data_IF_580680847236
#
_entry.id   IF_580680847236
#
_cell.length_a   1.000
_cell.length_b   1.000
_cell.length_c   1.000
_cell.angle_alpha   90.00
_cell.angle_beta   90.00
_cell.angle_gamma   90.00
#
_symmetry.space_group_name_H-M   'P 1'
#
loop_
_entity.id
_entity.type
_entity.pdbx_description
1 polymer ?
#
# COMPACT_ATOMS: atom_id res chain seq x y z
N UNK A 1 31.61 45.69 -61.21
CA UNK A 1 32.60 44.97 -60.13
C UNK A 1 31.92 45.40 -58.89
N UNK A 2 31.78 44.35 -57.94
CA UNK A 2 31.61 44.33 -56.74
C UNK A 2 30.77 43.12 -56.18
N UNK A 3 31.46 42.14 -55.80
CA UNK A 3 30.67 40.69 -55.01
C UNK A 3 29.68 41.05 -54.12
N UNK A 4 28.61 40.85 -54.05
CA UNK A 4 27.92 40.80 -52.61
C UNK A 4 27.94 39.33 -52.21
N UNK A 5 28.78 39.06 -50.92
CA UNK A 5 28.66 37.95 -50.01
C UNK A 5 27.25 37.48 -49.27
N UNK A 6 26.65 36.29 -49.56
CA UNK A 6 25.83 35.79 -49.15
C UNK A 6 26.28 35.22 -47.74
N UNK A 7 25.78 36.12 -46.68
CA UNK A 7 26.14 34.84 -45.62
C UNK A 7 24.99 33.52 -45.38
N UNK A 8 25.24 32.30 -45.18
CA UNK A 8 24.77 31.53 -44.54
C UNK A 8 24.79 31.74 -43.28
N UNK A 9 22.79 32.10 -42.95
CA UNK A 9 22.71 31.62 -41.77
C UNK A 9 22.95 30.06 -41.53
N UNK A 10 23.50 29.58 -40.86
CA UNK A 10 23.78 28.14 -39.59
C UNK A 10 22.16 28.66 -38.54
N UNK A 11 21.41 28.16 -39.22
CA UNK A 11 20.00 27.85 -37.91
C UNK A 11 20.43 26.62 -37.63
N UNK A 12 21.55 26.41 -36.56
CA UNK A 12 21.04 25.22 -35.30
C UNK A 12 19.88 25.06 -35.14
N UNK A 13 19.13 24.12 -35.69
CA UNK A 13 18.31 23.37 -34.92
C UNK A 13 18.57 22.86 -33.31
N UNK A 14 18.36 23.70 -32.62
CA UNK A 14 18.29 23.03 -31.08
C UNK A 14 17.36 21.74 -31.48
N UNK A 15 18.09 20.51 -31.52
CA UNK A 15 17.50 19.13 -30.92
C UNK A 15 16.74 20.00 -29.54
N UNK A 16 15.32 20.37 -29.67
CA UNK A 16 14.45 19.97 -28.45
C UNK A 16 15.02 18.71 -27.72
N UNK A 17 15.28 18.61 -26.20
CA UNK A 17 15.64 17.52 -25.62
C UNK A 17 14.03 16.57 -25.62
N UNK A 18 13.82 15.59 -26.27
CA UNK A 18 12.90 15.05 -26.26
C UNK A 18 13.11 13.70 -25.20
N UNK A 19 12.82 14.35 -23.79
CA UNK A 19 13.06 13.35 -22.73
C UNK A 19 11.43 13.02 -22.43
N UNK A 20 11.04 12.00 -22.57
CA UNK A 20 10.12 11.27 -22.35
C UNK A 20 9.47 11.80 -21.13
N UNK A 21 8.17 12.05 -20.96
CA UNK A 21 7.32 11.55 -19.78
C UNK A 21 6.73 10.55 -18.98
N UNK A 22 7.76 10.04 -17.50
CA UNK A 22 7.24 8.83 -17.06
C UNK A 22 5.69 9.29 -16.52
N UNK A 23 4.34 8.53 -16.70
CA UNK A 23 3.30 8.84 -16.44
C UNK A 23 2.89 8.04 -15.47
N UNK A 24 2.37 8.63 -14.25
CA UNK A 24 1.99 7.27 -13.38
C UNK A 24 0.87 7.62 -12.85
N UNK A 25 -0.09 6.55 -12.95
CA UNK A 25 -1.59 6.87 -11.88
C UNK A 25 -1.67 6.27 -11.09
N UNK A 26 -2.78 6.89 -9.88
CA UNK A 26 -2.54 6.06 -8.90
C UNK A 26 -4.34 6.54 -8.61
N UNK A 27 -4.78 5.23 -8.84
CA UNK A 27 -6.53 5.42 -8.40
C UNK A 27 -6.21 5.08 -6.82
N UNK A 28 -7.40 5.41 -5.86
CA UNK A 28 -7.27 4.92 -4.27
C UNK A 28 -5.96 5.35 -3.98
N UNK A 29 -5.49 6.76 -4.20
CA UNK A 29 -3.97 6.75 -3.83
C UNK A 29 -3.96 6.87 -2.67
N UNK A 30 -5.19 7.30 -1.95
CA UNK A 30 -5.07 7.81 0.00
C UNK A 30 -4.05 8.40 0.32
N UNK A 31 -3.25 8.23 1.12
CA UNK A 31 -1.88 9.11 1.93
C UNK A 31 -0.64 9.02 0.70
N UNK A 32 -0.48 8.40 -0.13
CA UNK A 32 0.65 8.05 -1.66
C UNK A 32 1.45 6.84 -0.94
N UNK A 33 0.71 6.10 -0.41
CA UNK A 33 1.62 4.61 -0.23
C UNK A 33 2.58 4.09 -1.53
N UNK A 34 1.77 4.02 -2.48
CA UNK A 34 2.00 3.32 -3.72
C UNK A 34 3.20 4.34 -4.29
N UNK A 35 3.07 5.64 -4.19
CA UNK A 35 4.28 6.85 -4.56
C UNK A 35 5.33 6.57 -3.76
N UNK A 36 5.40 6.71 -2.82
CA UNK A 36 6.45 5.99 -1.62
C UNK A 36 7.14 4.78 -1.89
N UNK A 37 5.94 4.12 -2.15
CA UNK A 37 6.68 2.57 -2.88
C UNK A 37 7.38 2.78 -4.31
N UNK A 38 6.82 3.40 -5.22
CA UNK A 38 7.66 3.94 -6.81
C UNK A 38 8.88 4.28 -6.74
N UNK A 39 9.03 5.60 -5.42
CA UNK A 39 9.93 6.28 -5.02
C UNK A 39 11.11 5.08 -4.21
N UNK A 40 10.75 4.19 -3.41
CA UNK A 40 11.59 3.46 -2.51
C UNK A 40 11.98 2.66 -3.85
N UNK A 41 11.31 1.71 -4.19
CA UNK A 41 11.93 0.83 -5.44
C UNK A 41 12.99 1.43 -6.65
N UNK A 42 12.92 2.89 -7.04
CA UNK A 42 13.63 3.76 -7.25
C UNK A 42 13.61 3.78 -9.01
N UNK A 43 12.26 2.95 -9.12
CA UNK A 43 12.09 2.54 -10.96
C UNK A 43 12.10 3.97 -11.57
N UNK A 44 12.53 4.62 -11.76
CA UNK A 44 12.48 6.20 -12.56
C UNK A 44 13.71 6.63 -12.38
N UNK A 45 15.39 5.98 -11.94
CA UNK A 45 16.36 6.51 -12.34
C UNK A 45 17.53 6.12 -13.66
N UNK A 46 16.74 5.18 -14.18
CA UNK A 46 17.29 5.07 -15.54
C UNK A 46 16.51 5.51 -16.51
N UNK A 47 15.95 6.19 -16.45
CA UNK A 47 15.14 7.37 -17.64
C UNK A 47 15.37 8.56 -17.13
N UNK A 48 16.26 9.40 -18.06
CA UNK A 48 16.12 10.82 -17.43
C UNK A 48 15.16 11.72 -17.90
N UNK A 49 13.84 11.07 -17.70
CA UNK A 49 12.15 11.67 -17.88
C UNK A 49 12.22 12.23 -16.95
N UNK A 50 10.88 13.31 -17.10
CA UNK A 50 10.15 14.02 -16.34
C UNK A 50 8.94 13.08 -15.72
N UNK A 51 8.88 12.83 -14.30
CA UNK A 51 7.70 11.98 -13.79
C UNK A 51 6.29 12.95 -13.30
N UNK A 52 5.27 12.22 -13.71
CA UNK A 52 3.72 13.15 -13.65
C UNK A 52 3.58 11.95 -12.66
N UNK A 53 2.52 13.00 -11.63
CA UNK A 53 1.42 11.59 -10.90
C UNK A 53 0.30 12.46 -10.85
N UNK A 54 -0.34 11.41 -11.42
CA UNK A 54 -1.90 11.44 -11.49
C UNK A 54 -2.36 10.72 -10.06
N UNK A 55 -3.05 11.32 -9.13
CA UNK A 55 -3.31 10.43 -7.80
C UNK A 55 -5.08 10.96 -7.86
N UNK A 56 -6.11 10.32 -7.85
CA UNK A 56 -7.48 10.10 -7.42
C UNK A 56 -7.80 9.27 -6.34
N UNK A 57 -8.77 10.22 -5.45
CA UNK A 57 -8.88 9.67 -4.21
C UNK A 57 -10.00 10.50 -3.63
N UNK A 58 -11.17 9.96 -2.78
CA UNK A 58 -12.53 10.52 -2.77
C UNK A 58 -12.18 11.05 -0.93
N UNK A 59 -11.11 10.84 -0.32
CA UNK A 59 -10.92 11.45 1.47
C UNK A 59 -10.16 12.49 1.13
N UNK A 60 -10.93 13.15 1.27
CA UNK A 60 -10.47 14.64 1.80
C UNK A 60 -9.25 14.73 2.97
N UNK A 61 -9.27 14.07 4.09
CA UNK A 61 -8.15 14.17 5.06
C UNK A 61 -6.84 12.99 4.00
N UNK A 62 -7.03 12.16 3.07
CA UNK A 62 -6.35 11.45 2.95
C UNK A 62 -5.56 12.47 1.34
N UNK A 63 -6.27 13.17 0.54
CA UNK A 63 -5.80 14.45 -0.50
C UNK A 63 -5.04 15.09 0.69
N UNK A 64 -5.41 15.85 2.02
CA UNK A 64 -4.63 16.67 2.79
C UNK A 64 -3.03 16.14 3.08
N UNK A 65 -3.32 15.16 3.37
CA UNK A 65 -1.62 14.25 3.38
C UNK A 65 -0.84 14.21 2.27
N UNK A 66 -1.56 13.89 1.23
CA UNK A 66 -1.09 13.08 0.21
C UNK A 66 0.20 14.79 -0.47
N UNK A 67 -1.03 16.20 -0.32
CA UNK A 67 -0.32 17.02 -0.83
C UNK A 67 0.72 17.86 0.16
N UNK A 68 0.19 17.81 1.43
CA UNK A 68 1.08 18.20 2.57
C UNK A 68 2.80 17.31 2.06
N UNK A 69 2.52 16.05 1.27
CA UNK A 69 3.79 15.07 1.38
C UNK A 69 4.62 15.50 -0.28
N UNK A 70 3.92 15.68 -1.04
CA UNK A 70 4.07 15.39 -2.40
C UNK A 70 4.23 17.09 -3.26
N UNK A 71 3.16 18.21 -3.02
CA UNK A 71 3.04 18.91 -3.92
C UNK A 71 4.03 20.02 -4.53
N UNK A 72 5.09 19.78 -3.14
CA UNK A 72 6.51 20.58 -3.70
C UNK A 72 7.73 19.70 -3.84
N UNK A 73 7.37 18.88 -4.35
CA UNK A 73 8.71 17.78 -5.47
C UNK A 73 8.65 18.42 -6.22
N UNK A 74 9.92 17.91 -7.03
CA UNK A 74 10.14 18.46 -8.31
C UNK A 74 9.19 17.45 -9.24
N UNK A 75 9.11 16.94 -9.55
CA UNK A 75 7.80 15.74 -10.04
C UNK A 75 6.36 16.74 -10.37
N UNK A 76 5.81 16.64 -11.50
CA UNK A 76 4.30 17.63 -11.02
C UNK A 76 3.48 16.46 -11.11
N UNK A 77 2.50 16.98 -9.98
CA UNK A 77 1.67 16.21 -8.88
C UNK A 77 0.06 16.78 -9.41
N UNK A 78 -0.46 16.00 -9.79
CA UNK A 78 -1.90 16.32 -9.79
C UNK A 78 -3.10 15.38 -8.87
N UNK A 79 -3.52 16.01 -7.53
CA UNK A 79 -4.65 15.55 -6.81
C UNK A 79 -5.82 15.71 -7.32
N UNK A 80 -6.85 14.69 -7.83
CA UNK A 80 -8.08 15.08 -7.78
C UNK A 80 -8.92 14.24 -7.08
N UNK A 81 -9.89 15.08 -6.33
CA UNK A 81 -10.88 14.67 -4.90
C UNK A 81 -12.09 14.21 -5.51
N UNK A 82 -12.27 13.26 -5.83
CA UNK A 82 -13.56 12.47 -5.75
C UNK A 82 -13.80 11.09 -5.97
N UNK A 83 -15.06 10.50 -6.54
CA UNK A 83 -15.40 8.84 -6.90
C UNK A 83 -14.86 8.86 -7.84
N UNK A 84 -14.23 7.46 -8.22
CA UNK A 84 -13.54 7.07 -9.28
C UNK A 84 -14.50 7.30 -10.60
N UNK A 85 -15.83 6.90 -10.39
CA UNK A 85 -16.83 6.93 -11.31
C UNK A 85 -17.35 8.54 -11.87
N UNK A 86 -16.93 9.40 -11.36
CA UNK A 86 -17.20 10.92 -11.62
C UNK A 86 -15.75 10.87 -12.37
N UNK A 87 -14.69 10.41 -12.71
CA UNK A 87 -13.65 11.14 -13.80
C UNK A 87 -13.85 10.15 -15.05
N UNK A 88 -13.58 10.90 -15.97
CA UNK A 88 -12.75 9.81 -17.50
C UNK A 88 -11.94 9.75 -17.03
N UNK A 89 -11.79 8.30 -16.75
CA UNK A 89 -10.90 7.41 -16.34
C UNK A 89 -9.75 6.97 -17.22
N UNK A 90 -10.64 7.09 -18.62
CA UNK A 90 -10.36 6.41 -20.05
C UNK A 90 -9.27 7.87 -20.15
N UNK A 91 -9.89 8.69 -20.09
CA UNK A 91 -8.55 9.82 -20.81
C UNK A 91 -7.74 10.18 -19.66
N UNK A 92 -7.95 9.80 -18.25
CA UNK A 92 -6.41 10.04 -17.45
C UNK A 92 -5.95 8.68 -17.27
N UNK A 93 -6.36 7.61 -18.37
CA UNK A 93 -4.75 6.37 -18.61
C UNK A 93 -4.67 6.99 -19.78
N UNK A 94 -5.11 7.61 -20.82
CA UNK A 94 -4.59 7.94 -21.95
C UNK A 94 -3.77 9.74 -21.79
N UNK A 95 -3.37 9.40 -20.83
CA UNK A 95 -2.76 10.47 -21.06
C UNK A 95 -1.13 11.19 -21.32
N UNK A 96 -0.69 9.76 -21.85
CA UNK A 96 0.16 9.72 -23.45
C UNK A 96 -0.50 9.02 -24.20
N UNK A 97 -0.09 8.86 -25.49
CA UNK A 97 -0.25 8.47 -26.42
C UNK A 97 0.00 6.93 -26.54
N UNK A 98 0.89 6.56 -25.78
CA UNK A 98 0.99 5.09 -25.39
C UNK A 98 0.53 4.54 -24.13
N UNK A 99 -0.21 5.39 -23.03
CA UNK A 99 -0.63 5.02 -22.01
C UNK A 99 -0.23 5.11 -21.28
N UNK A 100 -0.46 4.93 -19.79
CA UNK A 100 0.54 5.22 -18.85
C UNK A 100 1.42 4.62 -18.59
N UNK A 101 2.28 4.83 -17.84
CA UNK A 101 3.48 3.92 -17.59
C UNK A 101 3.42 3.16 -16.43
N UNK A 102 2.62 3.12 -15.97
CA UNK A 102 2.18 2.68 -14.35
C UNK A 102 0.67 3.10 -13.84
N UNK A 103 -0.05 2.14 -13.98
CA UNK A 103 -1.30 2.13 -12.73
C UNK A 103 -1.14 1.65 -11.79
N UNK A 104 -1.50 1.78 -10.79
CA UNK A 104 -1.76 1.63 -9.32
C UNK A 104 -3.03 1.57 -8.86
N UNK A 105 -3.22 0.44 -8.07
CA UNK A 105 -4.72 0.47 -7.77
C UNK A 105 -4.71 -0.07 -6.19
N UNK A 106 -5.54 0.62 -5.55
CA UNK A 106 -6.31 -0.41 -3.67
C UNK A 106 -7.11 0.44 -3.54
N UNK A 107 -8.07 -0.75 -4.55
CA UNK A 107 -9.82 -0.64 -4.17
C UNK A 107 -10.02 -0.72 -3.14
N UNK A 108 -11.28 -0.27 -2.56
CA UNK A 108 -11.92 -0.34 -1.01
C UNK A 108 -11.90 -2.23 -0.57
N UNK A 109 -11.79 -2.16 0.10
CA UNK A 109 -11.76 -4.12 0.37
C UNK A 109 -13.08 -4.13 0.86
N UNK A 110 -13.89 -3.93 0.99
CA UNK A 110 -15.39 -3.89 1.31
C UNK A 110 -16.01 -4.36 0.13
N UNK A 111 -16.87 -5.46 -0.53
CA UNK A 111 -17.51 -6.25 0.18
C UNK A 111 -16.20 -7.48 0.54
N UNK A 112 -15.35 -7.55 0.65
CA UNK A 112 -14.69 -8.82 0.64
C UNK A 112 -14.18 -9.18 1.84
N UNK A 113 -14.08 -8.70 2.90
CA UNK A 113 -13.72 -8.69 4.32
C UNK A 113 -14.53 -9.61 5.14
N UNK A 114 -14.35 -10.86 5.97
CA UNK A 114 -14.51 -11.57 6.71
C UNK A 114 -15.95 -10.97 7.64
N UNK A 115 -15.73 -9.58 7.78
CA UNK A 115 -16.86 -8.47 8.43
C UNK A 115 -17.47 -8.30 7.92
N UNK A 116 -17.38 -8.17 6.54
CA UNK A 116 -18.47 -7.47 5.74
C UNK A 116 -19.63 -8.70 5.10
N UNK A 117 -20.97 -8.29 6.21
CA UNK A 117 -22.11 -8.94 5.63
C UNK A 117 -22.12 -9.42 3.68
N UNK A 118 -21.80 -10.31 3.59
CA UNK A 118 -22.26 -10.48 2.06
C UNK A 118 -23.40 -10.24 1.38
N UNK A 119 -23.13 -8.46 0.76
CA UNK A 119 -23.73 -8.10 -0.09
C UNK A 119 -23.04 -7.36 -1.35
N UNK A 120 -22.46 -8.67 -1.78
CA UNK A 120 -21.66 -8.53 -2.92
C UNK A 120 -21.94 -7.84 -4.23
N UNK A 121 -23.78 -7.62 -4.75
CA UNK A 121 -24.30 -7.16 -5.35
C UNK A 121 -24.92 -5.87 -5.53
N UNK A 122 -24.61 -5.06 -4.04
CA UNK A 122 -25.31 -3.84 -4.31
C UNK A 122 -24.30 -2.70 -3.11
N UNK A 123 -23.28 -2.84 -3.35
CA UNK A 123 -22.26 -1.85 -2.41
C UNK A 123 -21.62 -1.09 -3.61
N UNK A 124 -22.42 0.51 -3.18
CA UNK A 124 -21.62 1.58 -4.31
C UNK A 124 -20.30 1.03 -4.49
N UNK A 125 -19.22 0.58 -3.36
CA UNK A 125 -17.54 0.35 -3.43
C UNK A 125 -17.13 -0.68 -4.53
N UNK A 126 -17.74 -1.46 -4.51
CA UNK A 126 -17.69 -2.25 -5.72
C UNK A 126 -17.59 -1.84 -7.15
N UNK A 127 -18.78 -1.08 -7.29
CA UNK A 127 -18.73 0.11 -8.51
C UNK A 127 -17.62 0.37 -8.83
N UNK A 128 -16.67 1.22 -8.43
CA UNK A 128 -15.40 1.99 -8.91
C UNK A 128 -14.62 1.20 -9.48
N UNK A 129 -14.33 -0.47 -8.88
CA UNK A 129 -13.31 -1.52 -9.61
C UNK A 129 -13.99 -1.77 -10.37
N UNK A 130 -15.51 -2.21 -11.11
CA UNK A 130 -16.07 -2.85 -11.97
C UNK A 130 -16.02 -1.72 -12.59
N UNK A 131 -16.23 -0.36 -12.92
CA UNK A 131 -16.03 1.03 -13.86
C UNK A 131 -14.49 0.58 -14.26
N UNK A 132 -13.43 0.72 -13.41
CA UNK A 132 -12.35 0.20 -14.00
C UNK A 132 -11.96 -1.19 -14.88
N UNK A 133 -12.68 -2.02 -14.65
CA UNK A 133 -12.89 -3.52 -15.45
C UNK A 133 -13.30 -3.09 -16.58
N UNK A 134 -14.95 -2.53 -16.44
CA UNK A 134 -15.16 -2.32 -18.09
C UNK A 134 -14.55 -1.18 -18.74
N UNK A 135 -13.59 -0.55 -18.41
CA UNK A 135 -12.90 0.13 -19.10
C UNK A 135 -11.67 -1.12 -20.26
N UNK A 136 -11.15 -1.67 -19.24
CA UNK A 136 -10.55 -3.14 -20.22
C UNK A 136 -11.12 -3.81 -20.66
N UNK A 137 -12.68 -4.44 -20.55
CA UNK A 137 -13.50 -5.46 -21.34
C UNK A 137 -13.93 -4.13 -22.59
N UNK A 138 -13.92 -3.12 -22.24
CA UNK A 138 -14.78 -2.18 -23.88
C UNK A 138 -13.24 -2.41 -24.67
N UNK A 139 -12.06 -1.70 -24.06
CA UNK A 139 -10.96 -1.87 -24.79
C UNK A 139 -10.21 -3.58 -25.54
N UNK A 140 -10.64 -4.21 -25.41
CA UNK A 140 -10.36 -5.27 -25.40
C UNK A 140 -11.23 -6.20 -27.04
N UNK A 141 -13.22 -5.36 -26.80
CA UNK A 141 -13.76 -5.76 -27.96
C UNK A 141 -13.33 -4.68 -28.81
N UNK A 142 -13.04 -3.63 -28.47
CA UNK A 142 -12.78 -2.61 -29.93
C UNK A 142 -11.86 -3.34 -30.71
N UNK A 143 -10.73 -4.11 -30.29
CA UNK A 143 -9.33 -4.60 -31.15
C UNK A 143 -10.05 -5.90 -31.76
N UNK A 144 -11.13 -6.27 -31.29
CA UNK A 144 -11.29 -7.91 -32.21
C UNK A 144 -12.29 -6.84 -33.61
N UNK A 145 -13.34 -6.00 -33.62
CA UNK A 145 -14.13 -5.20 -34.10
C UNK A 145 -13.40 -4.11 -35.50
N UNK A 146 -12.28 -3.67 -35.17
CA UNK A 146 -11.74 -2.74 -35.70
C UNK A 146 -9.99 -2.75 -36.60
N UNK A 147 -9.83 -2.46 -37.69
CA UNK A 147 -8.70 -2.37 -38.29
C UNK A 147 -8.78 -1.05 -38.73
N UNK A 148 -8.39 0.33 -37.87
CA UNK A 148 -8.09 1.40 -38.50
C UNK A 148 -8.51 2.43 -37.00
N UNK A 149 -9.38 2.26 -36.27
CA UNK A 149 -9.72 3.26 -34.74
C UNK A 149 -8.73 3.17 -33.56
N UNK A 150 -8.85 4.35 -33.34
CA UNK A 150 -8.21 4.77 -31.71
C UNK A 150 -8.46 4.10 -30.79
N UNK A 151 -7.45 2.85 -30.35
CA UNK A 151 -6.87 1.69 -29.76
C UNK A 151 -6.87 2.80 -28.31
N UNK A 152 -7.90 2.70 -27.17
CA UNK A 152 -8.25 2.90 -25.87
C UNK A 152 -6.34 2.61 -25.38
N UNK A 153 -5.60 4.15 -24.68
CA UNK A 153 -4.21 3.84 -24.94
C UNK A 153 -4.37 3.29 -23.37
N UNK A 154 -3.91 1.69 -23.15
CA UNK A 154 -4.16 1.42 -21.86
C UNK A 154 -2.74 1.40 -21.36
N UNK A 155 -2.78 1.00 -19.74
CA UNK A 155 -1.08 1.34 -19.08
C UNK A 155 -0.48 0.54 -19.39
N UNK A 156 1.02 0.77 -19.56
CA UNK A 156 1.75 -0.28 -19.61
C UNK A 156 2.06 -1.24 -18.33
N UNK A 157 1.85 -0.92 -17.51
CA UNK A 157 2.21 -1.90 -16.16
C UNK A 157 0.94 -1.57 -15.42
N UNK A 158 0.95 -2.41 -14.64
CA UNK A 158 -0.36 -2.26 -13.54
C UNK A 158 -0.09 -3.25 -12.34
N UNK A 159 -0.28 -2.28 -10.91
CA UNK A 159 0.05 -2.86 -9.75
C UNK A 159 -1.56 -2.91 -9.03
N UNK A 160 -2.21 -4.05 -8.45
CA UNK A 160 -3.49 -3.71 -7.60
C UNK A 160 -3.34 -4.32 -5.92
N UNK A 161 -3.43 -3.56 -5.41
CA UNK A 161 -3.37 -4.38 -3.87
C UNK A 161 -4.86 -4.54 -3.24
N UNK A 162 -5.36 -5.52 -2.82
CA UNK A 162 -6.28 -5.44 -2.03
C UNK A 162 -6.99 -6.96 -0.25
N UNK A 163 -7.26 -7.01 0.28
CA UNK A 163 -7.22 -8.24 0.86
C UNK A 163 -7.31 -9.24 0.79
N UNK A 164 -6.74 -10.39 1.59
CA UNK A 164 -6.95 -11.47 1.36
C UNK A 164 -8.32 -12.00 1.74
N UNK A 165 -9.08 -12.45 0.14
CA UNK A 165 -10.25 -13.23 0.19
C UNK A 165 -10.58 -12.15 -1.48
N UNK A 166 -9.99 -11.41 -1.85
CA UNK A 166 -10.41 -10.55 -3.20
C UNK A 166 -9.96 -11.57 -4.17
N UNK A 167 -9.34 -12.54 -4.01
CA UNK A 167 -9.06 -13.72 -5.04
C UNK A 167 -10.12 -14.82 -5.03
N UNK A 168 -10.82 -14.72 -4.31
CA UNK A 168 -12.32 -15.24 -4.66
C UNK A 168 -13.59 -14.53 -5.32
N UNK A 169 -13.22 -13.13 -5.82
CA UNK A 169 -14.01 -12.55 -6.12
C UNK A 169 -14.61 -12.58 -7.82
N UNK A 170 -15.73 -11.93 -8.19
CA UNK A 170 -15.99 -12.08 -9.64
C UNK A 170 -15.08 -11.02 -10.65
N UNK A 171 -15.32 -10.17 -9.88
CA UNK A 171 -14.24 -8.96 -10.26
C UNK A 171 -12.62 -9.33 -10.21
N UNK A 172 -12.17 -10.11 -9.41
CA UNK A 172 -10.64 -10.15 -9.82
C UNK A 172 -10.93 -11.71 -11.28
N UNK A 173 -11.90 -12.12 -11.44
CA UNK A 173 -11.77 -13.48 -12.20
C UNK A 173 -11.94 -12.05 -13.82
N UNK A 174 -12.89 -11.33 -13.63
CA UNK A 174 -13.14 -10.49 -14.94
C UNK A 174 -11.85 -9.58 -15.14
N UNK A 175 -11.45 -8.87 -14.32
CA UNK A 175 -9.94 -8.12 -14.56
C UNK A 175 -8.97 -8.81 -15.50
N UNK A 176 -8.67 -10.43 -14.84
CA UNK A 176 -7.55 -11.01 -15.40
C UNK A 176 -7.98 -11.51 -16.62
N UNK A 177 -8.93 -11.82 -17.28
CA UNK A 177 -10.19 -12.20 -18.15
C UNK A 177 -9.89 -10.69 -19.07
N UNK A 178 -10.47 -9.59 -18.95
CA UNK A 178 -9.98 -8.24 -19.69
C UNK A 178 -8.51 -7.88 -19.73
N UNK A 179 -7.67 -8.21 -19.06
CA UNK A 179 -6.30 -8.00 -18.97
C UNK A 179 -5.69 -9.29 -19.66
N UNK A 180 -6.03 -10.50 -20.09
CA UNK A 180 -5.50 -10.95 -20.73
C UNK A 180 -5.92 -11.05 -22.07
N UNK A 181 -7.03 -10.54 -22.13
CA UNK A 181 -7.39 -10.48 -24.03
C UNK A 181 -7.05 -9.18 -24.48
N UNK A 182 -6.58 -7.90 -23.43
CA UNK A 182 -5.80 -6.77 -23.81
C UNK A 182 -4.21 -7.17 -23.96
N UNK A 183 -3.76 -8.12 -24.27
CA UNK A 183 -2.02 -8.82 -24.29
C UNK A 183 -1.40 -8.34 -22.94
N UNK A 184 -1.98 -8.76 -21.64
CA UNK A 184 -0.87 -8.90 -20.47
C UNK A 184 -0.37 -10.17 -20.22
N UNK A 185 0.89 -10.26 -19.81
CA UNK A 185 1.12 -10.93 -18.70
C UNK A 185 0.67 -10.35 -17.13
N UNK A 186 0.35 -11.59 -16.68
CA UNK A 186 -0.60 -11.40 -15.30
C UNK A 186 0.11 -12.86 -14.26
N UNK A 187 0.59 -11.32 -12.89
CA UNK A 187 0.86 -12.75 -12.04
C UNK A 187 0.41 -12.23 -10.64
N UNK A 188 -0.20 -13.22 -10.09
CA UNK A 188 -0.77 -12.98 -8.66
C UNK A 188 -0.03 -13.12 -7.63
N UNK A 189 -0.47 -12.60 -6.72
CA UNK A 189 0.58 -13.39 -4.89
C UNK A 189 -1.25 -13.12 -4.17
N UNK A 190 -0.72 -14.54 -3.09
CA UNK A 190 -1.91 -14.47 -2.22
C UNK A 190 -1.48 -14.30 -0.82
N UNK A 191 -1.59 -13.24 0.16
CA UNK A 191 -1.04 -13.69 1.23
C UNK A 191 0.27 -13.20 1.83
N UNK A 192 1.09 -12.11 0.76
CA UNK A 192 2.37 -11.75 1.08
C UNK A 192 1.94 -10.48 2.36
N UNK A 193 3.01 -10.76 3.17
CA UNK A 193 2.49 -9.85 4.53
C UNK A 193 4.59 -9.85 4.70
N UNK A 194 4.21 -8.39 5.38
CA UNK A 194 5.78 -7.70 5.47
C UNK A 194 6.69 -8.94 6.43
N UNK A 195 6.03 -9.14 7.37
CA UNK A 195 6.85 -10.39 8.51
C UNK A 195 7.72 -11.86 7.51
N UNK A 196 6.87 -12.73 6.88
CA UNK A 196 7.34 -13.73 5.92
C UNK A 196 8.30 -13.42 4.46
N UNK A 197 7.76 -11.90 4.64
CA UNK A 197 8.57 -11.37 3.47
C UNK A 197 10.10 -11.09 3.40
N UNK A 198 9.92 -10.03 4.41
CA UNK A 198 10.67 -9.17 4.63
C UNK A 198 11.19 -9.47 6.32
N UNK A 199 10.76 -9.98 7.08
CA UNK A 199 11.30 -9.62 8.40
C UNK A 199 10.55 -8.53 9.30
N UNK A 200 9.81 -7.61 8.32
CA UNK A 200 9.16 -6.11 9.01
C UNK A 200 8.25 -7.09 10.22
N UNK A 201 8.37 -6.47 12.05
CA UNK A 201 7.56 -7.05 12.52
C UNK A 201 6.03 -6.40 12.50
N UNK A 202 5.61 -6.59 11.65
CA UNK A 202 3.70 -6.39 11.71
C UNK A 202 3.36 -7.64 10.49
N UNK A 203 2.59 -8.06 10.79
CA UNK A 203 1.14 -8.90 9.99
C UNK A 203 0.46 -8.16 9.36
N UNK A 204 0.43 -8.71 7.54
CA UNK A 204 -0.23 -7.64 7.28
C UNK A 204 -0.51 -8.20 5.67
N UNK A 205 -1.23 -9.42 5.69
CA UNK A 205 -1.05 -10.42 4.62
C UNK A 205 -2.47 -9.81 3.33
N UNK A 206 -1.76 -9.55 2.17
CA UNK A 206 -2.62 -8.83 0.87
C UNK A 206 -2.66 -9.40 -0.25
N UNK A 207 -3.61 -9.17 -0.67
CA UNK A 207 -3.38 -10.01 -2.44
C UNK A 207 -2.87 -8.80 -3.21
N UNK A 208 -1.75 -9.14 -4.40
CA UNK A 208 -1.23 -8.02 -5.08
C UNK A 208 -1.60 -9.00 -6.93
N UNK A 209 -2.14 -8.19 -7.87
CA UNK A 209 -1.79 -8.59 -8.39
C UNK A 209 -0.76 -7.71 -9.27
N UNK A 210 0.04 -8.22 -10.30
CA UNK A 210 0.65 -7.38 -11.56
C UNK A 210 0.26 -7.95 -12.67
N UNK A 211 0.48 -7.32 -13.47
CA UNK A 211 0.51 -7.22 -15.09
C UNK A 211 1.06 -6.14 -15.81
N UNK A 212 2.03 -6.50 -16.81
CA UNK A 212 2.36 -5.58 -17.97
C UNK A 212 2.35 -6.13 -19.16
N UNK A 213 2.40 -5.09 -20.10
CA UNK A 213 1.96 -5.22 -21.48
C UNK A 213 2.78 -6.64 -22.48
N UNK A 214 2.73 -7.46 -23.01
CA UNK A 214 3.62 -8.79 -23.51
C UNK A 214 4.50 -7.91 -24.95
N UNK A 215 3.88 -7.02 -25.66
CA UNK A 215 4.29 -6.38 -26.65
C UNK A 215 5.86 -5.90 -26.75
N UNK A 216 5.30 -5.18 -25.15
CA UNK A 216 6.92 -4.00 -24.39
C UNK A 216 7.64 -5.20 -23.67
N UNK A 217 7.16 -6.28 -22.78
CA UNK A 217 7.92 -6.96 -21.43
C UNK A 217 7.89 -8.38 -21.72
N UNK A 218 8.72 -9.19 -21.36
CA UNK A 218 8.82 -10.47 -21.61
C UNK A 218 8.09 -11.12 -20.47
N UNK A 219 7.65 -12.21 -20.23
CA UNK A 219 6.42 -12.92 -19.18
C UNK A 219 7.75 -13.16 -17.88
N UNK A 220 6.74 -12.95 -16.93
CA UNK A 220 7.22 -13.04 -15.13
C UNK A 220 7.89 -14.27 -15.30
N UNK A 221 7.48 -15.39 -16.28
CA UNK A 221 8.09 -16.74 -15.59
C UNK A 221 9.57 -17.17 -17.05
N UNK A 222 10.05 -16.10 -17.09
CA UNK A 222 11.27 -16.08 -17.74
C UNK A 222 12.74 -16.54 -16.67
N UNK A 223 13.24 -18.05 -17.03
CA UNK A 223 14.07 -18.20 -16.35
C UNK A 223 15.14 -18.07 -14.80
N UNK A 224 13.98 -18.48 -14.28
CA UNK A 224 14.65 -18.92 -12.25
C UNK A 224 14.66 -17.88 -11.68
N UNK A 225 15.10 -16.52 -12.44
CA UNK A 225 14.69 -15.58 -11.56
C UNK A 225 13.60 -15.25 -10.68
N UNK A 226 13.10 -16.30 -9.77
CA UNK A 226 12.17 -15.89 -9.55
C UNK A 226 12.93 -15.00 -7.84
N UNK A 227 12.26 -14.01 -7.61
CA UNK A 227 12.83 -12.98 -6.00
C UNK A 227 13.08 -13.96 -5.12
N UNK A 228 14.24 -14.19 -4.11
CA UNK A 228 14.29 -15.06 -2.94
C UNK A 228 13.38 -15.30 -2.00
N UNK A 229 12.56 -14.03 -1.75
CA UNK A 229 10.85 -13.66 -1.27
C UNK A 229 10.13 -15.26 -1.81
N UNK A 230 10.02 -15.11 -2.90
CA UNK A 230 9.08 -16.38 -3.94
C UNK A 230 9.34 -17.33 -3.64
N UNK A 231 10.45 -17.89 -3.58
CA UNK A 231 10.80 -19.30 -3.31
C UNK A 231 10.23 -20.13 -1.81
N UNK A 232 9.06 -20.33 -2.33
CA UNK A 232 8.69 -21.85 -1.25
C UNK A 232 9.58 -22.32 -0.22
N UNK A 233 10.41 -22.29 -0.61
CA UNK A 233 11.75 -23.27 0.55
C UNK A 233 12.55 -22.40 1.10
N UNK A 234 11.46 -21.87 2.15
CA UNK A 234 12.16 -21.60 3.87
C UNK A 234 13.29 -20.56 4.10
N UNK A 235 13.17 -19.39 2.27
CA UNK A 235 14.01 -18.47 3.95
C UNK A 235 13.01 -17.30 4.85
N UNK A 236 13.44 -18.20 5.79
CA UNK A 236 12.46 -17.32 7.27
C UNK A 236 13.90 -16.19 7.32
N UNK A 237 12.93 -15.43 6.63
CA UNK A 237 13.59 -13.62 6.82
C UNK A 237 13.92 -13.78 8.15
N UNK A 238 14.95 -13.55 9.42
CA UNK A 238 14.51 -13.27 10.52
C UNK A 238 13.94 -12.13 10.99
N UNK A 239 12.97 -12.06 11.49
CA UNK A 239 11.73 -10.89 12.13
C UNK A 239 12.76 -9.70 12.74
N UNK A 240 12.86 -8.89 12.42
CA UNK A 240 13.24 -7.91 13.02
C UNK A 240 12.99 -7.14 14.33
N UNK A 241 13.84 -6.75 15.28
CA UNK A 241 12.92 -6.38 16.49
C UNK A 241 12.70 -4.98 16.71
N UNK A 242 11.37 -5.44 17.02
CA UNK A 242 10.15 -3.92 16.82
C UNK A 242 10.72 -3.00 17.72
N UNK A 243 10.95 -3.12 18.58
CA UNK A 243 12.38 -2.06 19.56
C UNK A 243 12.59 -1.03 18.61
N UNK A 244 13.21 -1.38 17.40
CA UNK A 244 13.33 -0.68 16.10
C UNK A 244 12.96 0.72 15.82
N UNK A 245 11.40 0.64 15.53
CA UNK A 245 10.56 0.78 14.80
C UNK A 245 10.01 1.83 16.12
N UNK A 246 10.06 2.17 16.95
CA UNK A 246 9.41 2.25 17.95
C UNK A 246 10.22 3.79 18.80
N UNK A 247 9.28 5.00 19.14
CA UNK A 247 10.03 5.87 19.46
C UNK A 247 10.77 5.84 20.86
N UNK A 248 12.04 6.45 20.83
CA UNK A 248 13.00 6.92 21.72
C UNK A 248 12.43 7.22 22.82
N UNK A 249 11.77 8.35 23.01
CA UNK A 249 10.81 9.08 24.01
C UNK A 249 9.54 8.85 23.41
N UNK A 250 8.55 8.49 24.58
CA UNK A 250 7.18 8.22 24.84
C UNK A 250 6.43 9.67 24.80
N UNK A 251 5.35 10.04 23.71
CA UNK A 251 4.65 11.16 23.87
C UNK A 251 3.15 10.85 24.47
N UNK A 252 3.17 11.86 25.52
CA UNK A 252 2.30 11.83 26.38
C UNK A 252 0.67 12.15 25.58
N UNK A 253 0.12 11.05 26.11
CA UNK A 253 -1.57 10.45 25.32
C UNK A 253 -1.75 9.41 24.30
N UNK A 254 -0.72 8.21 24.62
CA UNK A 254 -0.93 7.14 23.83
C UNK A 254 -1.68 6.39 25.17
N UNK A 255 -1.91 6.67 25.97
CA UNK A 255 -2.67 5.45 27.04
C UNK A 255 -3.97 5.17 26.26
N UNK A 256 -3.79 3.76 26.79
CA UNK A 256 -5.58 3.05 26.69
C UNK A 256 -6.46 3.85 27.46
N UNK A 257 -7.86 4.28 26.98
CA UNK A 257 -9.21 4.60 27.87
C UNK A 257 -9.47 3.85 28.57
N UNK A 258 -9.74 4.60 29.64
CA UNK A 258 -10.49 3.73 30.73
C UNK A 258 -11.58 2.71 30.48
N UNK A 259 -12.23 3.26 29.45
CA UNK A 259 -13.41 2.40 29.16
C UNK A 259 -13.36 1.40 28.18
N UNK A 260 -12.10 1.11 27.62
CA UNK A 260 -11.19 0.08 26.70
C UNK A 260 -10.56 -0.92 27.35
N UNK A 261 -10.04 -1.01 28.80
CA UNK A 261 -9.35 -1.65 29.94
C UNK A 261 -10.18 -2.59 29.78
N UNK A 262 -11.37 -2.47 30.55
CA UNK A 262 -12.27 -3.31 31.11
C UNK A 262 -12.30 -4.75 29.70
N UNK A 263 -12.08 -4.74 28.46
CA UNK A 263 -11.42 -5.71 27.67
C UNK A 263 -10.04 -5.88 27.36
N UNK A 264 -9.35 -5.64 28.12
CA UNK A 264 -7.50 -6.48 28.60
C UNK A 264 -7.65 -7.71 28.37
N UNK A 265 -8.49 -8.68 27.91
CA UNK A 265 -8.56 -10.16 27.82
C UNK A 265 -8.53 -10.38 26.33
N UNK A 266 -9.12 -9.18 25.33
CA UNK A 266 -8.71 -9.13 24.25
C UNK A 266 -7.44 -8.44 23.50
N UNK A 267 -6.45 -7.92 24.52
CA UNK A 267 -5.44 -7.28 23.90
C UNK A 267 -4.61 -8.62 23.57
N UNK A 268 -4.08 -8.00 21.92
CA UNK A 268 -3.18 -7.85 21.55
C UNK A 268 -2.08 -6.84 21.82
N UNK A 269 -0.91 -7.83 22.36
CA UNK A 269 0.38 -7.27 22.94
C UNK A 269 1.40 -6.93 22.42
N UNK A 270 2.26 -6.41 22.00
CA UNK A 270 4.08 -6.51 21.79
C UNK A 270 4.81 -6.18 22.79
N UNK A 271 5.59 -6.86 23.23
CA UNK A 271 6.87 -7.13 24.78
C UNK A 271 7.93 -6.05 24.22
N UNK A 272 8.03 -5.35 24.42
CA UNK A 272 9.76 -4.56 24.14
C UNK A 272 10.60 -5.06 25.09
N UNK A 273 10.22 -5.46 26.49
CA UNK A 273 11.55 -5.61 27.11
C UNK A 273 11.72 -7.03 26.67
N UNK A 274 11.13 -8.04 26.03
CA UNK A 274 11.76 -9.37 25.75
C UNK A 274 12.75 -9.67 24.92
N UNK A 275 13.65 -8.73 24.30
CA UNK A 275 14.63 -8.30 23.11
C UNK A 275 15.63 -9.94 23.84
N UNK A 276 15.88 -10.64 24.64
CA UNK A 276 16.71 -11.94 25.04
C UNK A 276 16.24 -13.16 23.94
N UNK A 277 15.12 -13.05 23.33
CA UNK A 277 14.76 -14.37 22.50
C UNK A 277 15.57 -14.36 21.26
N UNK A 278 16.15 -15.18 20.85
CA UNK A 278 17.27 -15.43 19.86
C UNK A 278 16.26 -15.25 18.26
N UNK A 279 14.84 -15.97 18.53
CA UNK A 279 14.11 -15.63 17.67
C UNK A 279 13.09 -15.10 17.43
N UNK A 280 13.31 -13.41 17.46
CA UNK A 280 12.25 -12.43 17.02
C UNK A 280 10.48 -12.99 16.43
N UNK A 281 10.57 -13.96 16.33
CA UNK A 281 9.02 -13.96 15.60
C UNK A 281 7.92 -14.72 16.25
N UNK A 282 8.24 -14.44 18.07
CA UNK A 282 7.31 -14.26 19.07
C UNK A 282 6.63 -12.77 19.07
N UNK A 283 7.44 -12.04 18.67
CA UNK A 283 6.88 -10.36 18.87
C UNK A 283 6.71 -9.43 17.86
N UNK A 284 5.68 -9.89 16.43
CA UNK A 284 5.05 -9.30 15.39
C UNK A 284 3.97 -8.79 15.78
N UNK A 285 3.54 -7.72 15.45
CA UNK A 285 2.13 -6.44 15.61
C UNK A 285 1.39 -7.57 14.65
N UNK A 286 -0.08 -7.50 15.26
CA UNK A 286 -1.41 -7.89 14.26
C UNK A 286 -1.49 -6.99 13.67
N UNK A 287 -2.49 -7.05 12.07
CA UNK A 287 -2.60 -6.45 11.42
C UNK A 287 -3.64 -4.59 12.20
N UNK A 288 -2.76 -4.06 11.84
CA UNK A 288 -3.48 -2.65 11.93
C UNK A 288 -4.49 -1.98 11.09
N UNK A 289 -5.78 -1.62 10.94
CA UNK A 289 -6.81 -1.46 10.39
C UNK A 289 -7.13 -0.49 10.71
N UNK A 290 -8.18 0.32 9.93
CA UNK A 290 -8.63 1.76 10.50
C UNK A 290 -9.48 1.97 11.27
N UNK A 291 -9.98 0.85 12.19
CA UNK A 291 -10.68 1.04 13.54
C UNK A 291 -9.46 1.05 14.65
N UNK A 292 -8.27 0.88 14.64
CA UNK A 292 -7.38 1.25 15.69
C UNK A 292 -7.40 2.80 15.92
N UNK A 293 -7.19 2.57 17.53
CA UNK A 293 -7.63 3.63 18.41
C UNK A 293 -8.76 3.73 18.87
N UNK A 294 -9.84 3.49 18.13
CA UNK A 294 -11.60 3.11 17.90
C UNK A 294 -11.73 1.63 18.74
N UNK A 295 -11.10 0.07 17.91
CA UNK A 295 -11.77 -0.59 18.89
C UNK A 295 -10.41 -1.69 19.74
N UNK A 296 -10.33 -2.40 20.16
CA UNK A 296 -9.43 -3.27 21.07
C UNK A 296 -8.90 -4.37 20.10
N UNK A 297 -9.89 -4.64 18.56
CA UNK A 297 -9.23 -5.93 17.96
C UNK A 297 -8.66 -5.21 16.46
N UNK A 298 -8.16 -4.15 16.98
CA UNK A 298 -7.62 -3.51 15.31
C UNK A 298 -6.30 -3.68 15.11
N UNK A 299 -5.22 -3.47 16.09
CA UNK A 299 -3.92 -3.76 16.17
C UNK A 299 -3.66 -4.20 17.31
N UNK A 300 -2.42 -4.05 17.39
CA UNK A 300 -1.97 -4.67 18.87
C UNK A 300 -1.38 -3.44 19.63
N UNK A 301 -1.30 -3.39 20.70
CA UNK A 301 -0.64 -2.69 22.08
C UNK A 301 0.86 -2.73 22.15
N UNK A 302 1.49 -1.92 22.50
CA UNK A 302 2.83 -2.13 23.49
C UNK A 302 2.40 -2.25 24.73
N UNK A 303 3.43 -3.34 25.15
CA UNK A 303 3.34 -3.61 26.88
C UNK A 303 4.89 -2.58 27.41
N UNK A 304 4.13 -1.45 28.14
CA UNK A 304 5.24 -0.90 28.39
C UNK A 304 6.92 -1.76 29.53
N UNK A 305 5.94 -2.54 30.29
CA UNK A 305 6.66 -3.39 31.38
C UNK A 305 5.88 -4.69 31.43
N UNK A 306 7.46 -6.06 31.03
CA UNK A 306 7.02 -7.07 30.69
C UNK A 306 6.31 -8.21 32.08
N UNK A 307 6.15 -7.55 32.79
CA UNK A 307 5.63 -7.90 33.91
C UNK A 307 4.26 -8.68 33.86
N UNK A 308 3.19 -8.40 32.81
CA UNK A 308 1.57 -8.81 33.36
C UNK A 308 1.34 -9.57 31.71
N UNK A 309 2.54 -10.01 30.98
CA UNK A 309 2.11 -10.99 29.84
C UNK A 309 2.85 -11.96 29.67
N UNK A 310 2.40 -13.10 29.43
CA UNK A 310 2.79 -14.33 29.27
C UNK A 310 2.30 -14.45 27.68
N UNK A 311 3.02 -15.02 26.89
CA UNK A 311 3.33 -15.62 25.69
C UNK A 311 1.88 -16.62 25.58
N UNK A 312 0.64 -16.17 24.53
CA UNK A 312 -0.06 -17.48 24.22
C UNK A 312 0.72 -18.58 23.51
N UNK A 313 0.76 -19.57 23.58
CA UNK A 313 1.57 -20.40 22.68
C UNK A 313 0.28 -21.00 21.95
N UNK A 314 -0.59 -20.59 22.24
CA UNK A 314 -2.07 -21.60 21.38
C UNK A 314 -2.51 -20.72 20.57
N UNK A 315 -2.22 -18.93 20.02
CA UNK A 315 -2.12 -18.07 19.53
C UNK A 315 -1.27 -17.54 18.99
N UNK A 316 -0.88 -18.23 17.25
CA UNK A 316 0.01 -18.09 16.43
C UNK A 316 1.31 -16.61 17.22
N UNK A 317 2.19 -16.90 18.17
CA UNK A 317 2.98 -16.73 18.89
C UNK A 317 2.21 -14.68 19.53
N UNK A 318 1.31 -14.68 19.94
CA UNK A 318 0.48 -13.20 20.73
C UNK A 318 1.08 -13.66 21.87
N UNK A 319 1.13 -12.34 22.19
CA UNK A 319 1.65 -11.97 24.25
C UNK A 319 -0.04 -11.73 24.56
N UNK A 320 -0.23 -12.16 25.54
CA UNK A 320 -1.58 -12.58 26.22
C UNK A 320 -1.55 -11.32 27.62
N UNK A 321 -2.23 -10.55 28.03
CA UNK A 321 -2.37 -9.96 29.40
C UNK A 321 -2.44 -11.39 30.16
N UNK A 322 -2.13 -11.43 31.57
CA UNK A 322 -2.64 -12.30 32.31
C UNK A 322 -2.47 -11.95 33.43
N UNK A 323 -2.88 -12.55 34.45
CA UNK A 323 -2.67 -12.05 36.20
C UNK A 323 -1.66 -13.04 36.96
N UNK A 324 -0.87 -12.29 37.37
CA UNK A 324 0.07 -13.44 38.16
C UNK A 324 -1.08 -14.04 39.17
N UNK A 325 -1.28 -13.34 40.11
CA UNK A 325 -2.06 -13.81 41.30
C UNK A 325 -3.75 -13.93 40.87
N UNK A 326 -4.40 -15.31 40.64
CA UNK A 326 -5.80 -15.48 40.93
C UNK A 326 -6.79 -15.24 41.54
N UNK A 327 -6.10 -14.89 42.85
CA UNK A 327 -7.04 -13.99 43.62
C UNK A 327 -7.37 -12.38 43.49
N UNK A 328 -6.71 -11.78 42.53
CA UNK A 328 -6.65 -10.67 42.06
C UNK A 328 -7.70 -10.18 41.41
N UNK A 329 -8.42 -9.21 41.83
CA UNK A 329 -10.08 -8.74 40.81
C UNK A 329 -9.37 -8.46 39.84
N UNK A 330 -10.74 -8.52 38.47
CA UNK A 330 -10.56 -7.98 37.33
C UNK A 330 -10.46 -6.40 37.47
N UNK A 331 -10.46 -5.85 38.42
CA UNK A 331 -11.07 -4.15 38.34
C UNK A 331 -9.36 -4.11 39.24
N UNK A 332 -8.56 -4.20 40.00
CA UNK A 332 -6.65 -4.10 40.11
C UNK A 332 -6.07 -4.55 38.84
N UNK A 333 -6.73 -6.07 38.26
CA UNK A 333 -5.87 -6.10 37.23
C UNK A 333 -5.87 -4.79 36.29
N UNK A 334 -6.89 -4.41 36.06
CA UNK A 334 -7.36 -3.73 34.78
C UNK A 334 -6.75 -2.10 34.70
N UNK A 335 -6.45 -1.64 36.32
CA UNK A 335 -5.81 -0.39 36.47
C UNK A 335 -4.54 -0.59 36.67
N UNK A 336 -3.56 -2.19 36.58
CA UNK A 336 -2.03 -2.31 36.32
C UNK A 336 -2.36 -2.07 34.78
N UNK A 337 -3.00 -2.96 33.95
CA UNK A 337 -2.88 -2.96 32.35
C UNK A 337 -2.88 -1.43 31.90
N UNK A 338 -3.71 -0.20 32.41
CA UNK A 338 -4.14 1.06 31.68
C UNK A 338 -2.78 1.78 32.35
N UNK A 339 -1.64 0.91 32.89
CA UNK A 339 -0.35 1.74 33.67
C UNK A 339 0.60 1.26 32.43
N UNK A 340 0.65 -0.11 32.36
CA UNK A 340 1.61 -1.16 31.92
C UNK A 340 1.51 -0.94 29.97
N UNK A 341 0.31 -0.67 29.36
CA UNK A 341 -0.26 -1.14 28.08
C UNK A 341 0.01 0.60 27.30
N UNK A 342 0.24 0.20 25.83
CA UNK A 342 0.00 2.01 25.02
C UNK A 342 -0.46 1.64 23.63
N UNK A 343 -1.36 2.37 23.23
CA UNK A 343 -1.18 2.77 21.95
C UNK A 343 0.18 2.61 21.06
N UNK A 344 0.81 2.11 19.53
CA UNK A 344 1.62 2.93 18.98
C UNK A 344 1.21 3.93 18.67
N UNK A 345 2.23 5.17 18.20
CA UNK A 345 2.28 6.42 17.95
C UNK A 345 2.07 6.11 16.50
N UNK A 346 1.32 7.08 15.78
CA UNK A 346 1.07 7.45 14.00
C UNK A 346 2.69 7.30 13.48
N UNK A 347 3.24 8.04 13.90
CA UNK A 347 5.22 7.78 13.70
C UNK A 347 5.37 6.11 13.53
N UNK A 348 5.60 5.41 14.49
CA UNK A 348 6.01 4.31 15.48
C UNK A 348 4.97 3.34 13.92
N UNK A 349 3.73 3.62 13.82
CA UNK A 349 3.05 3.04 12.82
C UNK A 349 3.11 3.05 11.24
N UNK A 350 3.64 4.10 11.23
CA UNK A 350 3.95 4.73 9.54
C UNK A 350 5.59 3.75 9.70
N UNK A 351 6.50 3.98 10.32
CA UNK A 351 7.64 3.02 10.12
C UNK A 351 7.12 1.20 9.63
N UNK A 352 6.55 0.87 10.55
CA UNK A 352 6.06 -0.49 10.50
C UNK A 352 5.36 -0.62 8.81
N UNK A 353 5.00 0.51 8.48
CA UNK A 353 4.28 0.36 7.18
C UNK A 353 5.38 0.76 5.96
N UNK A 354 6.26 1.20 5.78
CA UNK A 354 7.76 1.89 5.47
C UNK A 354 7.62 2.93 5.40
N UNK A 355 6.79 3.93 5.74
CA UNK A 355 6.79 5.44 5.92
C UNK A 355 7.88 6.00 6.53
N UNK A 356 8.43 7.06 5.77
CA UNK A 356 9.99 7.57 6.54
C UNK A 356 9.18 8.59 7.62
N UNK A 357 10.09 8.81 8.27
CA UNK A 357 9.97 9.94 9.68
C UNK A 357 9.35 11.28 9.16
N UNK A 358 10.37 11.82 8.18
CA UNK A 358 9.86 12.71 7.66
C UNK A 358 8.30 12.98 6.91
N UNK A 359 7.67 12.15 6.82
CA UNK A 359 6.19 12.16 6.37
C UNK A 359 5.07 12.87 6.93
N UNK A 360 4.65 13.67 6.80
CA UNK A 360 3.75 14.85 7.65
C UNK A 360 2.44 14.55 7.98
N UNK A 361 1.49 14.39 8.63
CA UNK A 361 0.45 14.83 8.32
C UNK A 361 -0.34 16.48 9.07
N UNK A 362 -1.28 16.70 8.59
CA UNK A 362 -1.52 18.35 8.49
C UNK A 362 -2.06 17.98 9.88
N UNK A 363 -1.85 19.61 10.79
CA UNK A 363 -1.93 19.54 12.07
C UNK A 363 -3.32 19.33 12.73
N UNK A 364 -4.55 20.05 11.27
CA UNK A 364 -5.88 19.66 11.36
C UNK A 364 -6.14 18.14 11.81
N UNK A 365 -5.56 17.55 11.54
CA UNK A 365 -5.47 15.97 11.72
C UNK A 365 -5.52 15.16 12.98
N UNK A 366 -6.55 15.10 13.68
CA UNK A 366 -6.99 14.40 14.99
C UNK A 366 -5.96 13.00 14.73
N UNK A 367 -4.86 12.48 16.12
CA UNK A 367 -4.54 10.95 15.91
C UNK A 367 -5.17 10.04 15.47
N UNK A 368 -7.01 9.57 15.88
CA UNK A 368 -7.54 9.28 15.09
C UNK A 368 -7.44 9.03 14.09
N UNK A 369 -8.06 10.09 12.92
CA UNK A 369 -8.04 10.20 11.76
C UNK A 369 -6.47 9.77 11.06
N UNK A 370 -5.22 9.91 11.69
CA UNK A 370 -3.90 9.69 11.41
C UNK A 370 -4.29 8.09 11.49
N UNK A 371 -4.29 7.69 12.37
CA UNK A 371 -4.59 6.29 12.64
C UNK A 371 -5.67 5.23 11.42
N UNK A 372 -6.25 5.58 11.35
CA UNK A 372 -8.20 5.20 10.44
C UNK A 372 -6.89 5.63 8.80
N UNK A 373 -5.83 6.38 8.36
CA UNK A 373 -5.32 6.38 7.07
C UNK A 373 -4.38 5.53 6.90
N UNK A 374 -3.79 5.47 7.93
CA UNK A 374 -2.40 4.93 7.99
C UNK A 374 -3.00 3.09 8.04
N UNK A 375 -4.20 2.73 8.39
CA UNK A 375 -4.49 1.75 8.55
C UNK A 375 -5.12 0.48 7.38
N UNK A 376 -5.76 2.57 6.63
CA UNK A 376 -6.32 1.93 5.59
C UNK A 376 -4.80 1.76 4.30
N UNK A 377 -3.70 2.26 4.61
CA UNK A 377 -3.05 2.28 3.91
C UNK A 377 -2.30 0.71 3.26
N UNK A 378 -1.47 0.86 2.44
CA UNK A 378 -0.35 -0.26 2.14
C UNK A 378 0.91 -0.48 2.89
N UNK A 379 1.30 -1.89 2.41
CA UNK A 379 2.81 -1.90 2.71
C UNK A 379 3.60 -1.30 2.02
N UNK A 380 4.84 -0.45 2.00
CA UNK A 380 5.21 0.10 1.44
C UNK A 380 6.38 -0.50 0.93
N UNK A 381 7.16 -1.11 2.30
CA UNK A 381 7.96 -2.02 2.32
C UNK A 381 7.56 -3.49 1.22
N UNK A 382 6.53 -3.55 1.42
CA UNK A 382 6.17 -5.04 0.07
C UNK A 382 5.93 -4.76 -0.99
N UNK A 383 5.24 -3.55 -1.14
CA UNK A 383 5.29 -3.08 -2.56
C UNK A 383 6.28 -2.32 -3.53
N UNK A 384 7.32 -1.87 -2.53
CA UNK A 384 8.20 -1.66 -3.28
C UNK A 384 8.94 -2.80 -3.77
N UNK A 385 9.23 -4.01 -2.97
CA UNK A 385 9.83 -5.05 -3.65
C UNK A 385 8.76 -5.52 -4.97
N UNK A 386 7.96 -5.68 -4.75
CA UNK A 386 7.11 -6.06 -6.02
C UNK A 386 6.69 -5.15 -7.09
N UNK A 387 7.04 -3.81 -6.99
CA UNK A 387 7.50 -2.79 -7.87
C UNK A 387 9.03 -2.99 -8.69
N UNK A 388 9.97 -3.67 -8.20
CA UNK A 388 11.35 -3.64 -8.29
C UNK A 388 11.32 -4.77 -9.02
N UNK A 389 10.69 -5.91 -9.01
CA UNK A 389 9.97 -6.93 -10.03
C UNK A 389 9.11 -6.57 -10.94
N UNK A 390 8.32 -6.22 -10.76
CA UNK A 390 7.27 -5.77 -12.48
C UNK A 390 8.47 -5.05 -12.88
N UNK A 391 9.33 -3.85 -12.88
CA UNK A 391 9.83 -3.11 -13.91
C UNK A 391 11.45 -4.26 -14.20
N UNK A 392 11.86 -5.11 -13.91
CA UNK A 392 12.55 -6.00 -14.57
C UNK A 392 12.20 -6.39 -15.88
#
# INVERSE_FOLDING_TARGET
>A
MNLGETKNGDETVREEDQRGVFEVVELFSGIGGMRLALERANVFMNDSSEVHFTAIDNNCNANAVYKANFMNLSSETRVLEGNIESFDVEHVLASSVDGCEILTLSPPCQPYTRKGKNRREKDARSTALARIIDIFEDAGEEKEESVGTRTTALPKRILLENVVGFELGTERERFIEALKKNEYHVKEFVGLSPETMLGVPVKRPRYYLLARRKELFGSFDIDGDDPPWMSSQNVTTAVEDIAQYLDKEVDIGLDVEEKKIKYWKFFDVVNVSSSSSKNNTDNVASTFTSGYGKTVFSGSFILKNGDIAKRDVNANNAYRLVKDDDNESDEDFAERVSKSVRYFSPTELCRLHGIKDDFVFPPSLSMRQQYKLIGNGISVHVVAKLLEYLFK
#
